data_IF_779433567299
#
_entry.id   IF_779433567299
#
_cell.length_a   1.000
_cell.length_b   1.000
_cell.length_c   1.000
_cell.angle_alpha   90.00
_cell.angle_beta   90.00
_cell.angle_gamma   90.00
#
_symmetry.space_group_name_H-M   'P 1'
#
loop_
_entity.id
_entity.type
_entity.pdbx_description
1 polymer ?
#
# COMPACT_ATOMS: atom_id res chain seq x y z
N UNK A 1 3.82 -5.59 12.32
CA UNK A 1 4.35 -5.21 10.63
C UNK A 1 3.05 -5.57 9.71
N UNK A 2 2.08 -6.39 10.06
CA UNK A 2 1.05 -6.47 9.52
C UNK A 2 -0.04 -4.97 9.05
N UNK A 3 -0.33 -4.13 9.44
CA UNK A 3 -0.92 -2.83 9.60
C UNK A 3 -0.38 -1.44 9.22
N UNK A 4 0.93 -1.39 8.67
CA UNK A 4 1.48 -0.17 8.34
C UNK A 4 0.78 0.47 7.08
N UNK A 5 0.38 -0.43 6.04
CA UNK A 5 -0.35 -0.18 5.30
C UNK A 5 -1.81 0.37 5.37
N UNK A 6 -2.87 -0.07 5.92
CA UNK A 6 -3.65 0.39 6.42
C UNK A 6 -3.55 1.24 7.69
N UNK A 7 -3.16 1.24 8.05
CA UNK A 7 -2.53 2.62 9.16
C UNK A 7 -2.28 3.81 8.76
N UNK A 8 -1.38 3.91 7.38
CA UNK A 8 -1.45 4.93 7.05
C UNK A 8 -2.13 5.20 5.64
N UNK A 9 -3.04 4.27 5.44
CA UNK A 9 -4.01 4.40 4.35
C UNK A 9 -5.14 5.29 5.04
N UNK A 10 -5.40 4.87 6.24
CA UNK A 10 -6.31 5.42 7.16
C UNK A 10 -6.00 6.67 7.57
N UNK A 11 -4.82 7.46 7.73
CA UNK A 11 -3.87 8.60 8.19
C UNK A 11 -4.11 9.09 7.07
N UNK A 12 -4.47 8.52 6.06
CA UNK A 12 -4.36 9.79 4.53
C UNK A 12 -5.68 9.29 4.26
N UNK A 13 -6.92 8.70 4.64
CA UNK A 13 -8.15 8.69 4.53
C UNK A 13 -8.38 8.66 2.78
N UNK A 14 -7.65 7.79 2.75
CA UNK A 14 -7.85 7.37 1.02
C UNK A 14 -7.82 6.09 1.31
N UNK A 15 -8.90 5.58 0.17
CA UNK A 15 -9.92 3.81 -0.03
C UNK A 15 -8.59 2.92 -0.45
N UNK A 16 -8.80 1.73 -0.14
CA UNK A 16 -7.71 0.78 -1.35
C UNK A 16 -7.82 0.77 -2.47
N UNK A 17 -9.01 1.40 -3.28
CA UNK A 17 -8.92 1.61 -4.51
C UNK A 17 -8.39 2.64 -4.72
N UNK A 18 -8.33 3.86 -4.32
CA UNK A 18 -7.56 5.11 -4.65
C UNK A 18 -6.12 4.44 -4.26
N UNK A 19 -5.67 4.02 -3.46
CA UNK A 19 -4.23 3.44 -2.99
C UNK A 19 -3.99 2.63 -4.56
N UNK A 20 -4.70 1.77 -4.93
CA UNK A 20 -4.58 1.09 -6.04
C UNK A 20 -4.40 1.32 -7.34
N UNK A 21 -5.17 2.34 -7.64
CA UNK A 21 -5.13 3.82 -8.97
C UNK A 21 -3.70 4.63 -8.61
N UNK A 22 -3.80 5.32 -7.57
CA UNK A 22 -1.97 5.95 -7.01
C UNK A 22 -0.84 4.88 -7.69
N UNK A 23 -0.46 3.41 -7.53
CA UNK A 23 -0.06 2.66 -7.52
C UNK A 23 0.32 2.13 -8.84
N UNK A 24 -1.14 2.19 -9.48
CA UNK A 24 -1.41 1.62 -11.45
C UNK A 24 -1.88 0.28 -11.01
N UNK A 25 -1.76 -0.55 -9.78
CA UNK A 25 -2.09 -2.21 -9.11
C UNK A 25 -3.52 -2.08 -9.34
N UNK A 26 -4.02 -3.65 -9.29
CA UNK A 26 -5.38 -3.96 -8.76
C UNK A 26 -5.62 -4.04 -7.59
N UNK A 27 -6.55 -3.62 -6.77
CA UNK A 27 -7.24 -3.47 -5.81
C UNK A 27 -6.91 -5.03 -5.11
N UNK A 28 -6.88 -5.63 -5.65
CA UNK A 28 -7.00 -7.40 -4.89
C UNK A 28 -5.42 -7.32 -4.99
N UNK A 29 -4.40 -6.29 -5.04
CA UNK A 29 -2.44 -6.61 -4.60
C UNK A 29 -2.34 -5.71 -3.22
N UNK A 30 -3.24 -4.41 -3.41
CA UNK A 30 -3.40 -3.66 -1.70
C UNK A 30 -3.86 -4.71 -1.04
N UNK A 31 -5.05 -5.85 -0.98
CA UNK A 31 -5.34 -6.26 -0.04
C UNK A 31 -4.63 -7.56 -0.13
N UNK A 32 -3.74 -7.92 -0.81
CA UNK A 32 -2.96 -9.31 -1.11
C UNK A 32 -1.45 -8.60 0.52
N UNK A 33 -1.15 -7.45 0.37
CA UNK A 33 -0.30 -6.56 0.94
C UNK A 33 -0.12 -6.06 2.15
N UNK A 34 -1.65 -5.57 2.11
CA UNK A 34 -2.65 -5.59 3.62
C UNK A 34 -2.74 -6.87 4.75
N UNK A 35 -3.08 -8.03 3.89
CA UNK A 35 -3.23 -9.18 4.50
C UNK A 35 -1.97 -9.64 4.85
N UNK A 36 -0.49 -9.05 4.55
CA UNK A 36 0.63 -9.62 4.33
C UNK A 36 0.76 -11.11 3.32
N UNK A 37 -0.30 -11.24 2.66
CA UNK A 37 -0.38 -12.18 1.71
C UNK A 37 0.56 -12.66 0.67
N UNK A 38 1.24 -11.05 0.05
CA UNK A 38 1.73 -10.77 -0.89
C UNK A 38 2.76 -9.89 -0.25
N UNK A 39 4.14 -9.69 -0.65
CA UNK A 39 4.56 -8.28 -0.53
C UNK A 39 4.97 -7.64 -1.73
N UNK A 40 4.72 -6.43 -1.47
CA UNK A 40 4.97 -5.32 -2.63
C UNK A 40 6.23 -5.60 -3.10
N UNK A 41 6.57 -5.86 -4.96
CA UNK A 41 7.86 -5.99 -5.86
C UNK A 41 8.24 -4.40 -5.28
N UNK A 42 9.91 -4.10 -5.85
CA UNK A 42 10.53 -3.45 -5.27
C UNK A 42 9.72 -1.75 -5.95
N UNK A 43 9.26 -2.09 -7.42
CA UNK A 43 8.39 -0.43 -7.80
C UNK A 43 7.25 -0.62 -6.71
N UNK A 44 6.47 -1.58 -6.91
CA UNK A 44 4.97 -1.22 -5.98
C UNK A 44 6.01 -0.83 -4.40
N UNK A 45 6.94 -1.36 -3.67
CA UNK A 45 7.14 -0.88 -2.83
C UNK A 45 7.99 0.62 -2.18
N UNK A 46 8.86 1.09 -3.20
CA UNK A 46 8.70 2.36 -4.03
C UNK A 46 7.41 3.35 -3.84
N UNK A 47 6.95 3.02 -5.32
CA UNK A 47 5.20 3.69 -5.15
C UNK A 47 4.34 3.55 -3.24
N UNK A 48 4.55 2.53 -2.81
CA UNK A 48 3.87 2.43 -1.58
C UNK A 48 4.15 3.62 -0.52
N UNK A 49 5.54 3.33 -0.39
CA UNK A 49 6.54 4.26 0.22
C UNK A 49 5.79 5.70 0.19
N UNK A 50 6.06 6.01 -1.11
CA UNK A 50 5.22 7.59 -2.03
C UNK A 50 4.26 7.27 -1.76
N UNK A 51 3.22 6.64 -1.77
CA UNK A 51 1.81 7.27 -1.65
C UNK A 51 1.41 7.36 -0.18
N UNK A 52 1.86 6.23 0.43
CA UNK A 52 1.67 6.15 1.83
C UNK A 52 2.56 7.21 3.10
N UNK A 53 3.53 8.31 2.55
CA UNK A 53 4.32 8.76 2.67
C UNK A 53 4.98 7.77 4.10
N UNK A 54 5.65 7.49 3.51
CA UNK A 54 6.31 5.84 4.75
C UNK A 54 7.83 5.86 3.95
N UNK A 55 8.96 5.47 5.16
CA UNK A 55 10.05 5.04 4.39
C UNK A 55 9.73 3.25 4.50
N UNK A 56 10.33 2.90 3.48
CA UNK A 56 10.74 1.88 3.16
C UNK A 56 11.93 1.11 4.05
N UNK A 57 11.51 0.84 5.44
CA UNK A 57 12.18 0.48 6.78
C UNK A 57 11.60 -1.21 6.87
#
# INVERSE_FOLDING_TARGET
MKDRIRSRRVQLDITQQTLAKRLGVSRVSVTKWESGTTKPDGENLHQLAVALQTTPE
#
